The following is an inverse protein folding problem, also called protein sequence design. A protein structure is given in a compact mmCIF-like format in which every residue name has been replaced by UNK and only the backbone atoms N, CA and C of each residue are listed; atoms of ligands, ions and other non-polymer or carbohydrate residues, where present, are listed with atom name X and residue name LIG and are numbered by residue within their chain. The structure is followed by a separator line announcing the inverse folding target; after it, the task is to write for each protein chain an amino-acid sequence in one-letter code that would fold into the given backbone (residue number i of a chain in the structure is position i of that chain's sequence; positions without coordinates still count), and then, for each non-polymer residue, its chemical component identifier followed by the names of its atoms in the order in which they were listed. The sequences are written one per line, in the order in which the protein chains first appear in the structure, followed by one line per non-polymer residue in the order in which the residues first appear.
data_IF_781520409837
#
_entry.id   IF_781520409837
#
_cell.length_a   1.000
_cell.length_b   1.000
_cell.length_c   1.000
_cell.angle_alpha   90.00
_cell.angle_beta   90.00
_cell.angle_gamma   90.00
#
_symmetry.space_group_name_H-M   'P 1'
#
loop_
_entity.id
_entity.type
_entity.pdbx_description
1 polymer ?
#
# COMPACT_ATOMS: atom_id res chain seq x y z
N UNK A 1 15.88 34.62 -1.18
CA UNK A 1 14.62 33.66 -0.33
C UNK A 1 14.28 32.88 -1.42
N UNK A 2 14.97 31.28 -1.82
CA UNK A 2 14.40 30.44 -2.38
C UNK A 2 13.70 30.02 -1.69
N UNK A 3 11.58 29.64 -1.97
CA UNK A 3 11.06 29.29 -1.12
C UNK A 3 11.24 27.57 -1.53
N UNK A 4 11.71 26.92 -0.35
CA UNK A 4 11.84 25.79 -0.14
C UNK A 4 9.88 25.03 -0.27
N UNK A 5 9.89 24.40 -1.22
CA UNK A 5 8.43 24.03 -1.89
C UNK A 5 8.55 23.05 -0.54
N UNK A 6 7.30 22.86 0.26
CA UNK A 6 6.99 22.07 1.17
C UNK A 6 6.90 20.86 0.38
N UNK A 7 7.73 19.79 0.61
CA UNK A 7 7.81 18.80 -0.12
C UNK A 7 6.68 18.09 0.34
N UNK A 8 5.49 17.35 0.12
CA UNK A 8 3.98 17.13 0.48
C UNK A 8 4.77 15.90 0.88
N UNK A 9 5.01 15.38 2.27
CA UNK A 9 4.65 14.08 2.82
C UNK A 9 3.52 13.04 2.11
N UNK A 10 3.22 11.86 1.19
CA UNK A 10 2.29 11.29 1.45
C UNK A 10 2.10 10.33 2.34
N UNK A 11 0.98 10.95 2.79
CA UNK A 11 0.52 9.82 3.63
C UNK A 11 -0.25 8.24 3.50
N UNK A 12 0.47 6.96 4.02
CA UNK A 12 0.52 5.75 3.58
C UNK A 12 0.51 5.19 4.78
N UNK A 13 -0.58 3.55 4.50
CA UNK A 13 -0.85 2.78 5.48
C UNK A 13 0.27 1.46 5.01
N UNK A 14 0.60 1.04 5.93
CA UNK A 14 1.01 -0.44 5.75
C UNK A 14 0.70 -1.44 6.88
N UNK A 15 -0.65 -2.15 6.48
CA UNK A 15 -0.88 -3.36 7.20
C UNK A 15 -0.37 -4.79 7.28
N UNK A 16 0.61 -5.54 8.11
CA UNK A 16 1.46 -6.38 7.98
C UNK A 16 2.00 -7.03 9.65
N UNK A 17 2.33 -7.43 9.82
CA UNK A 17 3.27 -8.08 10.60
C UNK A 17 4.52 -8.64 10.85
N UNK A 18 5.11 -8.23 9.47
CA UNK A 18 6.38 -9.16 9.14
C UNK A 18 7.09 -7.31 9.37
N UNK A 19 8.24 -7.92 10.09
CA UNK A 19 8.92 -6.60 10.64
C UNK A 19 10.01 -6.76 9.15
N UNK A 20 10.23 -7.49 8.39
CA UNK A 20 10.74 -7.67 6.71
C UNK A 20 10.38 -6.56 6.17
N UNK A 21 8.41 -6.61 5.98
CA UNK A 21 8.01 -5.83 5.29
C UNK A 21 8.06 -4.11 5.84
N UNK A 22 8.08 -4.23 7.22
CA UNK A 22 8.49 -2.75 7.82
C UNK A 22 9.43 -1.90 7.65
N UNK A 23 10.71 -3.22 7.81
CA UNK A 23 12.25 -2.96 7.25
C UNK A 23 12.04 -2.13 6.10
N UNK A 24 11.98 -3.13 4.98
CA UNK A 24 11.85 -2.11 3.74
C UNK A 24 11.08 -0.92 3.40
N UNK A 25 9.40 -0.56 3.85
CA UNK A 25 8.78 0.69 3.98
C UNK A 25 9.73 1.45 5.15
N UNK A 26 10.87 1.58 6.27
CA UNK A 26 11.42 2.25 7.11
C UNK A 26 12.76 2.53 5.63
N UNK A 27 13.15 1.63 4.80
CA UNK A 27 14.08 2.27 3.92
C UNK A 27 13.79 3.07 2.63
N UNK A 28 12.33 2.77 2.64
CA UNK A 28 12.04 3.37 1.08
C UNK A 28 11.15 4.99 1.73
N UNK A 29 10.58 5.00 2.96
CA UNK A 29 10.20 5.84 3.75
C UNK A 29 10.89 7.80 3.24
N UNK A 30 11.66 7.75 3.37
CA UNK A 30 12.89 8.35 3.63
C UNK A 30 13.37 8.72 1.94
N UNK A 31 13.45 8.11 0.89
CA UNK A 31 13.93 8.04 -0.59
C UNK A 31 12.91 8.49 -1.36
N UNK A 32 11.37 8.09 -0.64
CA UNK A 32 9.85 8.64 -1.47
C UNK A 32 9.60 9.50 -0.75
N UNK A 33 9.90 10.12 0.06
CA UNK A 33 9.08 10.98 1.27
C UNK A 33 7.58 10.35 1.23
N UNK A 34 7.69 9.13 1.85
CA UNK A 34 6.01 8.86 2.09
C UNK A 34 6.50 8.55 3.93
N UNK A 35 5.30 8.63 4.70
CA UNK A 35 4.96 8.60 5.76
C UNK A 35 4.08 7.22 5.97
N UNK A 36 4.82 6.00 6.57
CA UNK A 36 3.96 5.15 6.86
C UNK A 36 3.46 4.70 8.25
N UNK A 37 2.32 5.02 8.39
CA UNK A 37 1.32 4.61 9.66
C UNK A 37 0.95 2.72 9.66
N UNK A 38 1.59 2.10 10.36
CA UNK A 38 1.67 1.03 10.65
C UNK A 38 0.34 0.34 11.69
N UNK A 39 -0.28 -0.31 10.48
CA UNK A 39 -1.56 -1.38 11.27
C UNK A 39 -1.16 -2.52 11.25
N UNK A 40 -1.95 -3.44 12.29
CA UNK A 40 -1.52 -4.73 12.48
C UNK A 40 -2.91 -5.39 12.45
N UNK A 41 -4.38 -4.49 12.52
CA UNK A 41 -5.67 -5.05 12.80
C UNK A 41 -6.26 -4.64 11.50
N UNK A 42 -7.37 -5.38 10.64
CA UNK A 42 -8.45 -5.02 9.63
C UNK A 42 -9.32 -3.95 10.42
N UNK A 43 -9.65 -4.26 11.63
CA UNK A 43 -10.84 -2.92 12.22
C UNK A 43 -10.42 -2.25 12.25
N UNK A 44 -9.33 -1.50 12.48
CA UNK A 44 -8.16 -0.46 13.11
C UNK A 44 -8.06 0.26 11.55
N UNK A 45 -7.45 -0.30 10.60
CA UNK A 45 -7.32 -0.08 9.31
C UNK A 45 -8.63 0.42 8.51
N UNK A 46 -9.67 -0.24 8.36
CA UNK A 46 -11.12 0.44 8.09
C UNK A 46 -11.66 1.41 8.82
N UNK A 47 -11.51 1.71 10.08
CA UNK A 47 -11.47 2.74 11.05
C UNK A 47 -11.02 4.04 10.23
N UNK A 48 -9.87 3.59 10.26
CA UNK A 48 -8.75 4.84 10.05
C UNK A 48 -9.66 5.13 7.96
N UNK A 49 -9.47 4.25 7.24
CA UNK A 49 -9.88 4.63 5.56
C UNK A 49 -11.16 5.41 5.87
N UNK A 50 -12.05 5.71 6.76
CA UNK A 50 -12.96 6.57 6.84
C UNK A 50 -12.81 8.08 7.05
N UNK A 51 -12.10 7.74 8.20
CA UNK A 51 -11.27 9.31 8.48
C UNK A 51 -10.16 10.01 7.91
N UNK A 52 -9.27 9.45 7.46
CA UNK A 52 -7.92 9.96 7.54
C UNK A 52 -7.71 9.68 6.17
N UNK A 53 -6.43 10.91 5.36
CA UNK A 53 -6.24 10.63 3.97
C UNK A 53 -5.14 10.41 3.14
N UNK A 54 -5.40 9.03 3.51
CA UNK A 54 -4.00 8.18 3.06
C UNK A 54 -4.21 8.07 1.57
N UNK A 55 -3.09 8.03 1.25
CA UNK A 55 -2.75 7.71 -0.60
C UNK A 55 -2.51 6.78 -1.35
N UNK A 56 -2.06 5.22 -0.21
CA UNK A 56 -1.75 4.41 -0.77
C UNK A 56 -2.18 3.57 0.50
N UNK A 57 -1.97 2.47 0.39
CA UNK A 57 -2.32 1.58 1.18
C UNK A 57 -1.05 0.13 0.77
N UNK A 58 -0.07 -0.49 1.64
CA UNK A 58 0.65 -1.74 1.22
C UNK A 58 -0.19 -3.03 2.58
N UNK A 59 -0.52 -3.70 1.75
CA UNK A 59 -1.56 -4.97 2.04
C UNK A 59 -0.63 -6.11 2.09
N UNK A 60 0.14 -6.72 3.43
CA UNK A 60 0.52 -7.55 3.61
C UNK A 60 -0.46 -8.80 3.53
N UNK A 61 -1.01 -9.91 3.22
CA UNK A 61 -2.06 -10.81 3.40
C UNK A 61 -1.72 -11.94 3.95
N UNK A 62 -0.10 -12.31 4.65
CA UNK A 62 0.40 -13.46 4.68
C UNK A 62 -0.66 -13.89 5.90
N UNK A 63 -1.25 -13.25 7.24
CA UNK A 63 -1.93 -13.47 7.92
C UNK A 63 -3.62 -13.21 7.87
N UNK A 64 -4.03 -13.32 6.64
CA UNK A 64 -5.16 -13.20 6.23
C UNK A 64 -5.76 -13.66 4.47
N UNK A 65 -4.56 -14.83 4.42
CA UNK A 65 -4.38 -15.42 3.41
C UNK A 65 -6.01 -16.29 2.85
N UNK A 66 -6.17 -16.85 3.55
CA UNK A 66 -8.12 -17.38 3.35
C UNK A 66 -8.72 -15.89 3.26
N UNK A 67 -8.83 -14.77 3.28
CA UNK A 67 -9.88 -13.82 3.77
C UNK A 67 -8.92 -12.70 3.19
N UNK A 68 -8.53 -12.70 2.19
CA UNK A 68 -7.53 -11.54 1.77
C UNK A 68 -7.89 -10.99 0.66
N UNK A 69 -8.95 -11.38 -0.50
CA UNK A 69 -9.79 -10.98 -1.40
C UNK A 69 -10.71 -10.39 -0.63
N UNK A 70 -11.10 -11.21 -0.09
CA UNK A 70 -12.71 -10.38 1.14
C UNK A 70 -12.11 -8.80 1.83
N UNK A 71 -11.35 -8.94 2.82
CA UNK A 71 -11.02 -7.71 2.72
C UNK A 71 -10.28 -6.46 1.95
N UNK A 72 -9.48 -7.03 0.53
CA UNK A 72 -9.40 -5.88 -0.29
C UNK A 72 -10.49 -5.67 -1.30
N UNK A 73 -11.71 -6.46 -1.07
CA UNK A 73 -12.56 -5.91 -1.52
C UNK A 73 -13.45 -5.12 -0.65
N UNK A 74 -13.69 -5.13 0.68
CA UNK A 74 -13.88 -4.15 1.59
C UNK A 74 -13.10 -3.02 1.55
N UNK A 75 -11.73 -2.86 1.57
CA UNK A 75 -11.03 -1.59 1.21
C UNK A 75 -11.52 -1.03 0.01
N UNK A 76 -11.26 -2.00 -1.12
CA UNK A 76 -12.25 -1.19 -2.61
C UNK A 76 -13.80 -0.51 -2.48
N UNK A 77 -14.56 -1.00 -1.90
CA UNK A 77 -15.76 -0.49 -1.68
C UNK A 77 -15.36 0.57 -0.66
N UNK A 78 -14.79 1.03 0.20
CA UNK A 78 -14.70 1.91 1.14
C UNK A 78 -14.02 3.36 0.33
N UNK A 79 -12.94 2.98 -0.24
CA UNK A 79 -11.69 3.37 -1.15
C UNK A 79 -11.42 3.45 -2.52
N UNK A 80 -12.36 3.39 -3.57
CA UNK A 80 -12.41 2.69 -4.73
C UNK A 80 -10.78 2.95 -5.44
N UNK A 81 -10.75 4.27 -5.21
CA UNK A 81 -9.53 5.02 -6.06
C UNK A 81 -8.07 5.15 -5.30
N UNK A 82 -8.23 4.38 -3.73
CA UNK A 82 -6.36 4.19 -3.30
C UNK A 82 -6.01 3.32 -4.07
N UNK A 83 -4.53 3.30 -4.20
CA UNK A 83 -3.89 2.38 -5.19
C UNK A 83 -3.42 1.40 -4.05
N UNK A 84 -3.64 -0.06 -4.34
CA UNK A 84 -3.77 -1.10 -3.31
C UNK A 84 -2.15 -1.73 -3.64
N UNK A 85 -1.24 -1.86 -2.79
CA UNK A 85 -0.20 -2.87 -3.28
C UNK A 85 0.23 -3.72 -2.40
N UNK A 86 -0.24 -5.19 -2.89
CA UNK A 86 -0.26 -6.48 -2.09
C UNK A 86 1.17 -7.22 -1.94
N UNK A 87 0.91 -7.95 -1.24
CA UNK A 87 2.48 -8.44 -0.78
C UNK A 87 2.22 -9.98 -0.14
N UNK A 88 3.01 -11.08 -1.05
CA UNK A 88 2.24 -12.43 -0.85
C UNK A 88 3.78 -13.13 -0.70
N UNK A 89 3.42 -14.13 0.20
CA UNK A 89 4.49 -15.23 0.05
C UNK A 89 4.73 -16.03 -1.58
N UNK A 90 3.22 -16.23 -1.59
CA UNK A 90 3.11 -16.78 -3.00
C UNK A 90 1.78 -16.41 -3.87
N UNK A 91 1.48 -16.59 -4.97
CA UNK A 91 0.53 -16.47 -5.70
C UNK A 91 -0.42 -17.61 -6.89
N UNK A 92 -1.11 -18.02 -6.41
CA UNK A 92 -1.86 -18.99 -7.73
C UNK A 92 -2.26 -17.83 -8.62
N UNK A 93 -2.23 -18.36 -9.88
CA UNK A 93 -2.95 -17.95 -10.89
C UNK A 93 -4.26 -17.29 -10.70
N UNK A 94 -4.96 -18.32 -10.34
CA UNK A 94 -6.54 -17.73 -9.74
C UNK A 94 -6.54 -16.48 -9.10
N UNK A 95 -5.84 -16.42 -7.88
CA UNK A 95 -5.93 -15.72 -6.99
C UNK A 95 -4.99 -14.13 -7.49
N UNK A 96 -4.11 -14.39 -8.83
CA UNK A 96 -3.71 -13.00 -9.92
C UNK A 96 -5.01 -12.50 -10.22
N UNK A 97 -5.53 -13.64 -10.97
CA UNK A 97 -6.90 -12.96 -11.83
C UNK A 97 -7.67 -12.15 -10.91
N UNK A 98 -7.75 -12.93 -10.28
CA UNK A 98 -9.18 -11.75 -9.41
C UNK A 98 -8.77 -10.64 -8.53
N UNK A 99 -6.96 -10.65 -8.13
CA UNK A 99 -6.79 -9.43 -7.57
C UNK A 99 -6.91 -8.43 -8.96
N UNK A 100 -6.33 -8.85 -10.21
CA UNK A 100 -6.44 -7.92 -11.19
C UNK A 100 -8.27 -7.44 -11.67
N UNK A 101 -8.85 -8.17 -10.85
CA UNK A 101 -10.38 -7.86 -11.76
C UNK A 101 -10.98 -6.91 -10.48
N UNK A 102 -10.11 -7.09 -9.57
CA UNK A 102 -10.58 -6.20 -8.26
C UNK A 102 -9.41 -4.78 -8.48
N UNK A 103 -9.10 -4.59 -9.27
CA UNK A 103 -8.27 -3.38 -9.58
C UNK A 103 -6.65 -3.29 -8.94
N UNK A 104 -6.58 -4.22 -8.38
CA UNK A 104 -5.10 -4.14 -7.42
C UNK A 104 -3.86 -3.23 -8.29
N UNK A 105 -3.35 -2.33 -7.30
CA UNK A 105 -1.92 -1.29 -8.15
C UNK A 105 -1.19 -2.32 -8.65
N UNK A 106 -0.91 -2.90 -7.87
CA UNK A 106 0.52 -3.54 -7.11
C UNK A 106 0.44 -5.33 -6.95
N UNK A 107 1.13 -6.37 -7.55
CA UNK A 107 1.41 -6.96 -6.89
C UNK A 107 2.60 -7.56 -6.54
N UNK A 108 2.88 -8.13 -5.35
CA UNK A 108 4.37 -8.38 -5.23
C UNK A 108 4.72 -9.32 -4.44
N UNK A 109 5.59 -10.65 -4.48
CA UNK A 109 5.65 -11.61 -3.74
C UNK A 109 7.09 -11.48 -2.72
N UNK A 110 6.89 -12.10 -1.50
CA UNK A 110 8.46 -11.76 -0.88
C UNK A 110 9.60 -13.15 -1.20
N UNK A 111 10.78 -12.87 -0.91
CA UNK A 111 11.21 -11.19 0.34
C UNK A 111 11.01 -10.16 -0.52
N UNK A 112 10.29 -8.87 -0.25
CA UNK A 112 10.21 -7.62 -0.33
C UNK A 112 11.51 -7.16 -1.22
N UNK A 113 11.46 -6.92 -2.11
CA UNK A 113 12.80 -5.54 -2.83
C UNK A 113 12.50 -4.36 -2.55
N UNK A 114 13.40 -3.40 -2.15
CA UNK A 114 13.31 -2.03 -2.01
C UNK A 114 13.00 -1.02 -3.18
N UNK A 115 13.96 -1.81 -4.06
CA UNK A 115 14.08 -1.18 -5.52
C UNK A 115 12.95 -0.77 -6.41
N UNK A 116 12.13 -2.28 -6.17
CA UNK A 116 10.58 -2.29 -7.33
C UNK A 116 9.80 -1.92 -6.90
N UNK A 117 9.93 -1.83 -5.82
CA UNK A 117 8.50 -0.91 -4.58
C UNK A 117 8.45 0.79 -4.64
N UNK A 118 9.80 1.22 -4.35
CA UNK A 118 10.19 2.27 -4.24
C UNK A 118 9.94 2.83 -5.62
N UNK A 119 10.01 2.36 -7.28
CA UNK A 119 9.76 2.71 -8.67
C UNK A 119 8.22 2.76 -8.46
N UNK A 120 7.40 1.88 -7.81
CA UNK A 120 6.25 1.46 -7.63
C UNK A 120 5.49 2.71 -6.99
N UNK A 121 5.93 3.06 -6.29
CA UNK A 121 5.72 4.04 -5.16
C UNK A 121 5.73 5.54 -5.67
N UNK A 122 7.31 6.15 -6.58
CA UNK A 122 7.18 7.25 -7.20
C UNK A 122 6.12 7.58 -8.21
N UNK A 123 5.48 5.54 -9.19
CA UNK A 123 4.65 6.14 -9.82
C UNK A 123 3.32 6.77 -9.39
N UNK A 124 2.81 6.04 -8.22
CA UNK A 124 1.44 6.34 -7.41
C UNK A 124 1.84 7.53 -7.19
N UNK A 125 3.31 8.32 -6.61
CA UNK A 125 3.12 9.64 -5.96
C UNK A 125 3.11 10.78 -7.24
N UNK A 126 3.51 10.51 -8.04
CA UNK A 126 3.55 10.99 -9.76
C UNK A 126 1.88 11.02 -10.09
N UNK A 127 1.22 10.24 -9.88
CA UNK A 127 -0.05 10.07 -10.85
C UNK A 127 -1.07 11.06 -9.52
N UNK A 128 -1.29 10.77 -8.16
CA UNK A 128 -2.03 11.50 -7.50
C UNK A 128 -1.55 12.96 -7.78
N UNK A 129 -0.16 13.36 -8.27
CA UNK A 129 -0.06 15.36 -7.72
C UNK A 129 -0.63 15.45 -9.21
N UNK A 130 -0.92 14.75 -10.22
CA UNK A 130 -1.98 15.05 -11.78
C UNK A 130 -3.33 15.17 -11.56
N UNK A 131 -3.79 14.27 -10.41
CA UNK A 131 -5.09 14.32 -10.57
C UNK A 131 -5.33 15.67 -9.47
N UNK A 132 -4.73 16.64 -8.84
CA UNK A 132 -5.14 17.50 -8.12
C UNK A 132 -5.18 19.20 -9.37
#
# INVERSE_FOLDING_TARGET
MVVQELEVLVQAIVITNDEQVLTVCSQIAGKAEIDWSVERDMADLLLRLHNDDFKLILFDWEKYEDDCLKWLEHIHKLRPRIPIITTCPCISREKGACLMDLGIFYITQKPLSTFPLLEIIHNIKKKSLEAM
#
